data_IF_067833403374
#
_entry.id   IF_067833403374
#
_cell.length_a   1.000
_cell.length_b   1.000
_cell.length_c   1.000
_cell.angle_alpha   90.00
_cell.angle_beta   90.00
_cell.angle_gamma   90.00
#
_symmetry.space_group_name_H-M   'P 1'
#
loop_
_entity.id
_entity.type
_entity.pdbx_description
1 polymer ?
#
# COMPACT_ATOMS: atom_id res chain seq x y z
N UNK A 1 -20.72 0.99 11.39
CA UNK A 1 -20.00 1.52 11.41
C UNK A 1 -19.60 1.15 9.83
N UNK A 2 -19.63 2.00 8.67
CA UNK A 2 -19.32 1.55 7.15
C UNK A 2 -17.76 1.71 7.01
N UNK A 3 -17.01 1.32 7.77
CA UNK A 3 -15.30 1.80 8.06
C UNK A 3 -14.75 0.03 7.67
N UNK A 4 -14.09 0.13 6.65
CA UNK A 4 -12.76 -1.30 6.34
C UNK A 4 -11.46 -0.51 7.17
N UNK A 5 -10.87 -1.21 6.99
CA UNK A 5 -9.81 -1.16 7.28
C UNK A 5 -8.31 -1.69 6.02
N UNK A 6 -7.44 -0.61 5.28
CA UNK A 6 -6.36 -1.63 4.81
C UNK A 6 -5.03 -1.29 5.30
N UNK A 7 -4.72 -2.80 5.65
CA UNK A 7 -3.27 -2.95 6.04
C UNK A 7 -1.96 -2.92 5.19
N UNK A 8 -1.10 -2.27 5.30
CA UNK A 8 0.13 -2.19 3.88
C UNK A 8 1.31 -2.42 5.14
N UNK A 9 1.84 -3.12 5.19
CA UNK A 9 3.09 -3.71 5.52
C UNK A 9 4.74 -3.63 4.31
N UNK A 10 5.60 -2.80 4.42
CA UNK A 10 6.82 -2.50 3.75
C UNK A 10 7.93 -3.37 3.74
N UNK A 11 7.49 -4.24 3.26
CA UNK A 11 8.57 -5.44 2.83
C UNK A 11 10.00 -5.59 1.97
N UNK A 12 11.37 -6.58 2.78
CA UNK A 12 12.56 -6.75 2.51
C UNK A 12 12.41 -6.39 1.29
N UNK A 13 13.04 -5.09 0.61
CA UNK A 13 14.00 -4.40 -0.20
C UNK A 13 15.06 -4.38 -0.09
N UNK A 14 16.24 -5.57 -0.52
CA UNK A 14 17.14 -5.99 -0.53
C UNK A 14 18.43 -4.80 -1.05
N UNK A 15 17.82 -3.49 -1.50
CA UNK A 15 18.55 -2.82 -2.45
C UNK A 15 18.02 -1.26 -1.50
N UNK A 16 17.64 -1.29 -0.66
CA UNK A 16 16.82 0.49 -0.18
C UNK A 16 16.62 0.45 1.20
N UNK A 17 17.59 0.25 1.77
CA UNK A 17 17.68 0.47 3.39
C UNK A 17 16.80 2.06 3.99
N UNK A 18 17.03 2.70 2.83
CA UNK A 18 16.27 4.36 2.59
C UNK A 18 15.38 4.91 1.93
N UNK A 19 15.26 3.36 1.20
CA UNK A 19 13.87 4.51 0.61
C UNK A 19 12.80 4.62 0.93
N UNK A 20 11.89 5.35 1.00
CA UNK A 20 10.48 5.84 1.43
C UNK A 20 9.60 5.38 0.07
N UNK A 21 8.42 4.47 0.46
CA UNK A 21 7.47 4.73 -0.44
C UNK A 21 6.42 5.68 -0.32
N UNK A 22 5.44 6.45 -0.48
CA UNK A 22 4.39 7.48 -0.31
C UNK A 22 3.28 6.02 -0.85
N UNK A 23 2.04 6.29 -0.19
CA UNK A 23 1.22 5.43 -0.06
C UNK A 23 0.19 6.62 -0.78
N UNK A 24 -0.76 6.00 -1.72
CA UNK A 24 -2.51 6.41 -2.28
C UNK A 24 -3.27 5.83 -2.39
N UNK A 25 -4.85 5.89 -1.53
CA UNK A 25 -5.50 5.58 -2.10
C UNK A 25 -6.54 6.81 -2.39
N UNK A 26 -7.44 6.21 -3.61
CA UNK A 26 -8.12 6.72 -4.65
C UNK A 26 -7.35 8.56 -4.85
N UNK A 27 -6.18 8.41 -5.36
CA UNK A 27 -5.49 9.53 -5.37
C UNK A 27 -4.98 10.31 -4.23
N UNK A 28 -5.37 9.85 -3.54
CA UNK A 28 -5.37 10.85 -1.61
C UNK A 28 -4.49 10.28 -0.99
N UNK A 29 -3.52 11.41 -0.67
CA UNK A 29 -2.12 10.79 0.05
C UNK A 29 -2.32 10.33 1.50
N UNK A 30 -2.02 9.46 1.45
CA UNK A 30 -2.25 8.69 2.68
C UNK A 30 -1.35 8.89 3.82
N UNK A 31 0.25 8.49 3.37
CA UNK A 31 1.46 8.89 3.93
C UNK A 31 2.77 8.13 3.50
N UNK A 32 4.03 7.82 4.57
CA UNK A 32 4.99 7.16 3.84
C UNK A 32 5.41 6.12 4.57
N UNK A 33 5.80 4.91 3.78
CA UNK A 33 5.71 3.78 4.37
C UNK A 33 7.35 3.49 4.37
N UNK A 34 8.16 3.19 5.45
CA UNK A 34 9.37 2.65 5.03
C UNK A 34 9.48 0.99 5.43
N UNK A 35 10.38 0.47 5.00
CA UNK A 35 11.22 -0.91 5.03
C UNK A 35 10.84 -1.41 6.27
N UNK A 36 10.14 -2.96 6.83
CA UNK A 36 9.80 -3.10 8.01
C UNK A 36 8.66 -2.65 9.14
N UNK A 37 8.39 -1.43 7.93
CA UNK A 37 7.19 -0.67 8.67
C UNK A 37 5.58 -0.99 8.01
N UNK A 38 4.27 -0.67 8.96
CA UNK A 38 3.26 -1.18 8.88
C UNK A 38 2.40 0.29 8.71
N UNK A 39 1.59 0.75 7.62
CA UNK A 39 0.17 1.33 7.72
C UNK A 39 -0.70 0.54 8.26
N UNK A 40 -1.92 1.45 8.32
CA UNK A 40 -3.35 0.90 8.33
C UNK A 40 -4.00 2.26 8.36
N UNK A 41 -4.88 1.92 7.33
CA UNK A 41 -5.73 3.13 6.90
C UNK A 41 -7.09 2.65 6.65
N UNK A 42 -7.63 3.57 7.95
CA UNK A 42 -9.35 3.54 7.07
C UNK A 42 -9.78 4.08 6.26
N UNK A 43 -10.49 3.54 5.81
CA UNK A 43 -11.48 3.55 4.70
C UNK A 43 -12.89 3.31 4.53
N UNK A 44 -14.03 4.12 3.88
CA UNK A 44 -15.26 3.29 4.07
C UNK A 44 -15.51 2.34 2.87
N UNK A 45 -16.63 1.63 3.30
CA UNK A 45 -17.22 0.45 2.79
C UNK A 45 -16.84 1.02 0.91
N UNK A 46 -16.97 0.04 -0.08
CA UNK A 46 -16.76 0.24 -1.10
C UNK A 46 -15.22 -0.68 -2.27
N UNK A 47 -15.77 0.38 -3.24
CA UNK A 47 -14.38 0.11 -4.21
C UNK A 47 -13.26 1.08 -4.12
N UNK A 48 -12.29 1.58 -3.60
CA UNK A 48 -10.81 1.93 -3.61
C UNK A 48 -9.79 1.75 -4.63
N UNK A 49 -8.98 2.47 -5.04
CA UNK A 49 -8.03 2.10 -5.52
C UNK A 49 -6.77 2.77 -5.11
N UNK A 50 -5.77 1.44 -4.87
CA UNK A 50 -4.32 1.69 -4.07
C UNK A 50 -3.15 1.50 -4.98
N UNK A 51 -2.39 2.48 -4.88
CA UNK A 51 -1.17 2.95 -5.44
C UNK A 51 -0.35 3.07 -4.67
N UNK A 52 1.31 2.95 -4.83
CA UNK A 52 2.46 3.12 -4.10
C UNK A 52 3.39 3.98 -5.00
N UNK A 53 4.29 5.06 -4.48
CA UNK A 53 5.33 5.69 -5.53
C UNK A 53 6.41 5.60 -4.71
N UNK A 54 7.55 5.71 -5.47
CA UNK A 54 8.81 5.60 -4.65
C UNK A 54 9.79 6.01 -5.97
N UNK A 55 10.63 6.99 -5.87
CA UNK A 55 11.37 7.75 -7.09
C UNK A 55 11.36 7.85 -8.08
N UNK A 56 9.82 7.91 -8.59
CA UNK A 56 9.51 7.75 -10.19
C UNK A 56 8.80 6.22 -10.82
N UNK A 57 8.86 5.63 -10.02
CA UNK A 57 8.79 4.13 -9.74
C UNK A 57 7.53 4.25 -9.28
N UNK A 58 6.18 3.90 -9.88
CA UNK A 58 4.56 3.44 -9.02
C UNK A 58 4.31 2.13 -9.02
N UNK A 59 3.39 1.64 -8.52
CA UNK A 59 3.02 0.12 -8.88
C UNK A 59 2.13 0.32 -9.71
N UNK A 60 1.15 -0.85 -10.15
CA UNK A 60 0.43 -0.89 -10.98
C UNK A 60 -1.09 -0.51 -9.96
N UNK A 61 -2.26 -0.09 -10.63
CA UNK A 61 -3.37 0.32 -9.95
C UNK A 61 -3.80 -0.62 -9.38
N UNK A 62 -3.96 -0.91 -7.77
CA UNK A 62 -4.73 -1.96 -7.70
C UNK A 62 -6.34 -1.55 -6.55
N UNK A 63 -7.21 -2.40 -7.38
CA UNK A 63 -8.66 -2.17 -6.65
C UNK A 63 -9.07 -2.78 -5.66
N UNK A 64 -9.20 -2.17 -4.54
CA UNK A 64 -9.91 -3.18 -3.45
C UNK A 64 -11.03 -2.85 -3.00
N UNK A 65 -11.48 -3.93 -3.06
CA UNK A 65 -13.46 -3.53 -2.82
C UNK A 65 -13.63 -4.14 -1.05
N UNK A 66 -14.06 -3.55 -0.07
CA UNK A 66 -14.06 -3.75 1.12
C UNK A 66 -15.37 -3.81 1.18
N UNK A 67 -16.22 -4.70 2.58
CA UNK A 67 -17.37 -4.77 3.31
C UNK A 67 -17.12 -3.49 4.66
N UNK A 68 -18.02 -3.12 4.91
CA UNK A 68 -18.05 -2.66 6.60
C UNK A 68 -17.66 -3.84 7.41
N UNK A 69 -16.18 -3.42 8.41
CA UNK A 69 -15.54 -4.40 9.05
C UNK A 69 -14.50 -5.22 8.71
N UNK A 70 -14.35 -5.10 7.11
CA UNK A 70 -13.10 -5.92 6.58
C UNK A 70 -11.77 -5.06 7.04
N UNK A 71 -10.77 -6.36 6.95
CA UNK A 71 -9.41 -5.62 6.93
C UNK A 71 -8.80 -6.43 5.75
N UNK A 72 -7.85 -5.68 5.19
CA UNK A 72 -7.65 -6.07 3.79
C UNK A 72 -6.12 -5.75 4.10
N UNK A 73 -5.07 -6.90 4.01
CA UNK A 73 -4.00 -6.77 4.31
C UNK A 73 -2.92 -7.08 3.02
N UNK A 74 -2.24 -6.24 3.03
CA UNK A 74 -1.26 -6.08 1.43
C UNK A 74 0.24 -6.10 1.97
N UNK A 75 1.10 -6.64 1.21
CA UNK A 75 2.35 -6.30 1.33
C UNK A 75 3.14 -5.45 0.37
N UNK A 76 3.78 -4.69 0.24
CA UNK A 76 4.46 -3.65 -0.10
C UNK A 76 6.02 -4.20 -0.84
N UNK A 77 6.46 -4.39 -2.04
CA UNK A 77 7.60 -5.31 -2.12
C UNK A 77 8.18 -4.50 -3.60
N UNK A 78 9.49 -3.79 -3.02
CA UNK A 78 10.29 -3.14 -4.38
C UNK A 78 10.79 -4.59 -4.56
N UNK A 79 11.45 -4.72 -6.29
CA UNK A 79 12.04 -5.31 -6.44
C UNK A 79 13.35 -5.33 -7.16
N UNK A 80 13.98 -6.00 -7.47
CA UNK A 80 15.80 -5.68 -8.27
C UNK A 80 15.85 -5.21 -9.05
N UNK A 81 14.82 -5.39 -10.09
CA UNK A 81 14.10 -4.57 -11.11
C UNK A 81 13.68 -3.32 -11.27
N UNK A 82 13.98 -2.56 -10.13
CA UNK A 82 13.37 -1.77 -9.73
C UNK A 82 11.66 -1.16 -9.84
N UNK A 83 10.84 -2.66 -10.10
CA UNK A 83 9.21 -2.37 -9.97
C UNK A 83 9.46 -2.50 -8.19
N UNK A 84 8.11 -1.92 -8.42
CA UNK A 84 7.20 -1.64 -6.93
C UNK A 84 5.79 -2.46 -6.79
N UNK A 85 5.52 -3.80 -6.26
CA UNK A 85 4.49 -4.35 -6.44
C UNK A 85 3.38 -4.38 -4.80
N UNK A 86 2.49 -4.71 -5.15
CA UNK A 86 1.68 -5.06 -4.14
C UNK A 86 1.02 -6.63 -4.22
N UNK A 87 0.90 -7.28 -2.96
CA UNK A 87 0.90 -8.26 -3.12
C UNK A 87 -0.43 -8.65 -1.40
N UNK A 88 -1.29 -9.99 -1.60
CA UNK A 88 -2.37 -9.96 -0.96
C UNK A 88 -1.70 -10.93 0.22
N UNK A 89 -1.47 -10.41 1.74
CA UNK A 89 -1.69 -11.59 2.65
C UNK A 89 -2.53 -12.39 2.83
#
# INVERSE_FOLDING_TARGET
MDIAYVEITCVRELYALKRRSQVFINNCFMGVLKRRQKMVIEVPAGTHTLIAMNKGVTTAPLQLSVQPGDTLSYELRGRRDHSLTFTKK
#
